data_IF_929877016342
#
_entry.id   IF_929877016342
#
_cell.length_a   1.000
_cell.length_b   1.000
_cell.length_c   1.000
_cell.angle_alpha   90.00
_cell.angle_beta   90.00
_cell.angle_gamma   90.00
#
_symmetry.space_group_name_H-M   'P 1'
#
loop_
_entity.id
_entity.type
_entity.pdbx_description
1 polymer ?
#
# COMPACT_ATOMS: atom_id res chain seq x y z
N UNK A 1 -9.78 8.82 46.77
CA UNK A 1 -10.40 9.79 45.98
C UNK A 1 -9.16 10.56 45.18
N UNK A 2 -8.87 10.23 43.90
CA UNK A 2 -7.63 11.05 43.03
C UNK A 2 -8.38 11.71 41.85
N UNK A 3 -7.65 12.80 41.58
CA UNK A 3 -8.58 13.61 41.20
C UNK A 3 -7.50 13.50 39.93
N UNK A 4 -7.91 13.39 39.02
CA UNK A 4 -7.51 13.24 37.47
C UNK A 4 -7.23 14.90 37.17
N UNK A 5 -6.04 15.50 36.70
CA UNK A 5 -5.76 16.32 36.16
C UNK A 5 -5.58 16.27 34.60
N UNK A 6 -6.62 16.84 33.83
CA UNK A 6 -6.77 16.89 32.65
C UNK A 6 -5.47 18.18 32.09
N UNK A 7 -4.58 17.75 31.48
CA UNK A 7 -3.96 19.02 30.82
C UNK A 7 -4.43 19.92 29.75
N UNK A 8 -4.56 21.18 29.82
CA UNK A 8 -5.37 22.15 29.29
C UNK A 8 -4.50 22.51 27.77
N UNK A 9 -5.22 21.96 26.63
CA UNK A 9 -5.12 22.70 25.13
C UNK A 9 -3.84 23.82 25.12
N UNK A 10 -3.90 24.64 25.57
CA UNK A 10 -3.10 25.77 25.69
C UNK A 10 -1.66 25.45 25.79
N UNK A 11 -1.00 23.97 26.56
CA UNK A 11 0.16 24.02 26.99
C UNK A 11 0.76 23.15 25.49
N UNK A 12 0.24 22.48 24.56
CA UNK A 12 0.92 22.19 23.42
C UNK A 12 1.04 22.80 22.42
N UNK A 13 0.59 23.82 21.85
CA UNK A 13 1.05 24.61 20.97
C UNK A 13 2.43 25.79 21.47
N UNK A 14 2.88 25.88 22.92
CA UNK A 14 3.79 26.78 23.36
C UNK A 14 5.15 26.13 23.27
N UNK A 15 4.97 24.72 22.90
CA UNK A 15 5.97 23.35 22.82
C UNK A 15 6.35 23.71 21.48
N UNK A 16 6.13 23.61 20.68
CA UNK A 16 5.86 23.55 19.39
C UNK A 16 6.94 24.99 18.53
N UNK A 17 6.15 25.87 19.15
CA UNK A 17 6.80 27.55 18.80
C UNK A 17 8.37 27.74 19.31
N UNK A 18 8.65 27.08 20.92
CA UNK A 18 10.22 27.25 21.11
C UNK A 18 11.06 26.19 20.16
N UNK A 19 10.51 25.53 19.74
CA UNK A 19 11.43 24.41 18.85
C UNK A 19 12.03 24.93 17.31
N UNK A 20 11.20 25.51 16.94
CA UNK A 20 11.77 26.35 15.80
C UNK A 20 12.73 27.42 15.86
N UNK A 21 13.91 26.77 15.72
CA UNK A 21 15.32 27.45 15.93
C UNK A 21 15.08 29.05 15.00
N UNK A 22 15.47 29.58 15.55
CA UNK A 22 15.95 30.63 14.87
C UNK A 22 16.36 30.81 13.29
N UNK A 23 15.70 30.63 12.19
CA UNK A 23 16.73 31.04 10.57
C UNK A 23 17.73 32.60 10.66
N UNK A 24 18.58 32.71 10.32
CA UNK A 24 18.93 34.29 10.56
C UNK A 24 18.60 34.83 9.92
N UNK A 25 18.20 36.06 9.76
CA UNK A 25 17.74 36.66 8.60
C UNK A 25 18.84 36.91 7.73
N UNK A 26 18.59 37.42 6.59
CA UNK A 26 19.49 37.99 5.35
C UNK A 26 20.74 38.92 5.97
N UNK A 27 20.19 39.95 6.67
CA UNK A 27 20.77 41.12 7.15
C UNK A 27 21.93 41.08 8.27
N UNK A 28 21.90 39.49 8.58
CA UNK A 28 22.98 39.26 9.27
C UNK A 28 24.50 39.26 8.96
N UNK A 29 24.31 38.49 8.01
CA UNK A 29 25.33 37.83 6.98
C UNK A 29 25.85 38.45 5.90
N UNK A 30 25.65 39.61 5.58
CA UNK A 30 25.62 40.64 5.02
C UNK A 30 26.61 42.07 5.59
N UNK A 31 28.14 41.72 5.80
CA UNK A 31 28.76 42.35 6.56
C UNK A 31 28.86 43.90 5.91
N UNK A 32 29.15 45.12 6.65
CA UNK A 32 29.13 46.75 6.26
C UNK A 32 30.42 46.61 5.42
N UNK A 33 29.79 46.80 3.62
CA UNK A 33 30.98 47.08 2.58
C UNK A 33 30.15 48.03 2.25
N UNK A 34 31.19 49.27 2.10
CA UNK A 34 31.07 50.95 1.87
C UNK A 34 30.09 51.13 0.24
N UNK A 35 29.07 51.74 0.46
CA UNK A 35 28.16 52.00 -0.29
C UNK A 35 28.41 53.23 -1.69
N UNK A 36 28.36 52.60 -2.65
CA UNK A 36 28.40 53.30 -4.05
C UNK A 36 27.08 53.71 -4.03
N UNK A 37 25.98 54.71 -4.82
CA UNK A 37 25.08 54.60 -5.26
C UNK A 37 24.44 54.01 -6.42
N UNK A 38 24.59 52.68 -6.56
CA UNK A 38 23.45 51.89 -7.89
C UNK A 38 22.07 52.69 -7.83
N UNK A 39 22.33 53.58 -8.98
CA UNK A 39 20.87 53.86 -9.73
C UNK A 39 20.17 53.03 -10.30
N UNK A 40 19.12 52.15 -9.10
CA UNK A 40 18.57 51.26 -9.34
C UNK A 40 17.20 51.97 -10.55
N UNK A 41 17.52 50.98 -11.65
CA UNK A 41 15.83 51.42 -12.48
C UNK A 41 14.83 51.23 -12.01
N UNK A 42 13.53 51.71 -12.14
CA UNK A 42 12.79 51.75 -11.73
C UNK A 42 11.66 50.52 -11.88
N UNK A 43 11.77 49.32 -10.51
CA UNK A 43 11.26 48.20 -10.33
C UNK A 43 10.04 48.09 -11.17
N UNK A 44 9.76 47.61 -12.28
CA UNK A 44 7.96 47.57 -12.70
C UNK A 44 7.08 46.85 -11.75
N UNK A 45 6.41 47.47 -11.09
CA UNK A 45 5.34 47.54 -10.16
C UNK A 45 4.25 46.33 -10.86
N UNK A 46 4.76 45.00 -11.06
CA UNK A 46 3.87 44.05 -11.09
C UNK A 46 2.40 43.71 -10.27
N UNK A 47 1.69 44.79 -10.39
CA UNK A 47 0.27 44.24 -9.61
C UNK A 47 -0.15 43.86 -10.54
N UNK A 48 0.13 42.27 -10.66
CA UNK A 48 -0.88 40.84 -10.93
C UNK A 48 -1.65 40.85 -9.93
N UNK A 49 -2.92 41.61 -9.91
CA UNK A 49 -4.11 40.87 -9.39
C UNK A 49 -4.68 39.88 -10.20
N UNK A 50 -4.14 38.98 -10.61
CA UNK A 50 -4.51 37.47 -11.41
C UNK A 50 -5.64 36.83 -10.51
N UNK A 51 -6.77 37.34 -10.78
CA UNK A 51 -7.78 36.59 -10.19
C UNK A 51 -7.97 34.77 -10.23
N UNK A 52 -6.93 34.26 -9.66
CA UNK A 52 -6.57 33.15 -9.75
C UNK A 52 -8.22 32.43 -10.10
N UNK A 53 -8.51 32.28 -10.79
CA UNK A 53 -9.88 31.68 -11.26
C UNK A 53 -9.52 30.05 -10.56
N UNK A 54 -10.61 29.78 -9.31
CA UNK A 54 -10.22 28.40 -8.85
C UNK A 54 -11.05 27.58 -9.62
N UNK A 55 -10.85 26.29 -10.34
CA UNK A 55 -11.87 25.05 -10.52
C UNK A 55 -13.00 25.17 -9.86
N UNK A 56 -13.89 24.49 -10.60
CA UNK A 56 -15.03 24.56 -9.89
C UNK A 56 -15.35 23.16 -9.09
N UNK A 57 -14.04 21.92 -9.25
CA UNK A 57 -13.83 20.96 -8.91
C UNK A 57 -13.18 20.86 -7.87
N UNK A 58 -12.73 21.89 -7.33
CA UNK A 58 -11.19 22.26 -6.13
C UNK A 58 -12.19 22.22 -5.18
N UNK A 59 -11.81 21.42 -3.56
CA UNK A 59 -12.01 21.72 -2.16
C UNK A 59 -11.14 22.51 -2.16
N UNK A 60 -12.05 23.84 -1.20
CA UNK A 60 -11.56 25.38 -1.17
C UNK A 60 -11.41 24.91 1.06
N UNK A 61 -10.11 25.20 1.62
CA UNK A 61 -10.52 25.22 2.86
C UNK A 61 -11.17 26.63 3.02
N UNK A 62 -12.02 27.23 4.01
CA UNK A 62 -12.32 28.28 4.60
C UNK A 62 -11.62 28.75 5.97
N UNK A 63 -11.80 29.61 5.92
CA UNK A 63 -11.31 29.75 7.94
C UNK A 63 -12.17 30.29 8.80
N UNK A 64 -13.31 29.63 8.31
CA UNK A 64 -14.24 29.07 9.71
C UNK A 64 -14.37 27.86 9.91
N UNK A 65 -13.24 26.90 9.14
CA UNK A 65 -12.87 25.21 8.93
C UNK A 65 -13.88 24.71 8.06
N UNK A 66 -15.12 24.93 7.61
CA UNK A 66 -15.53 24.68 6.45
C UNK A 66 -14.65 24.04 5.35
N UNK A 67 -15.43 23.26 4.40
CA UNK A 67 -14.40 22.72 3.11
C UNK A 67 -15.72 23.32 1.91
N UNK A 68 -15.56 24.06 1.06
CA UNK A 68 -16.23 23.81 0.07
C UNK A 68 -16.11 23.20 -1.62
N UNK A 69 -16.73 22.83 -2.36
CA UNK A 69 -16.54 22.67 -3.16
C UNK A 69 -17.68 23.02 -4.31
N UNK A 70 -17.08 23.68 -5.59
CA UNK A 70 -18.14 24.42 -5.88
C UNK A 70 -18.94 25.57 -5.28
N UNK A 71 -19.59 25.38 -5.37
CA UNK A 71 -20.87 26.81 -4.29
C UNK A 71 -21.75 25.52 -3.25
N UNK A 72 -21.37 24.53 -2.74
CA UNK A 72 -21.75 23.41 -2.14
C UNK A 72 -20.91 23.68 -0.30
N UNK A 73 -20.92 23.86 0.82
CA UNK A 73 -20.41 23.88 1.97
C UNK A 73 -20.58 22.76 2.88
N UNK A 74 -19.20 22.21 3.10
CA UNK A 74 -19.12 21.15 4.30
C UNK A 74 -18.62 21.37 5.58
N UNK A 75 -19.35 20.82 6.71
CA UNK A 75 -19.31 21.39 7.98
C UNK A 75 -19.24 19.88 8.69
N UNK A 76 -18.88 20.05 10.27
CA UNK A 76 -18.80 19.26 10.90
C UNK A 76 -20.15 18.49 10.61
N UNK A 77 -20.90 18.99 11.09
CA UNK A 77 -23.10 19.07 10.92
C UNK A 77 -23.01 18.56 9.75
N UNK A 78 -22.80 18.93 8.41
CA UNK A 78 -23.83 18.27 7.24
C UNK A 78 -22.91 18.98 5.89
N UNK A 79 -24.03 18.77 4.58
CA UNK A 79 -23.71 19.59 3.75
C UNK A 79 -24.45 20.86 3.39
N UNK A 80 -24.68 21.94 3.56
CA UNK A 80 -25.04 23.03 3.01
C UNK A 80 -25.58 22.88 1.50
N UNK A 81 -26.54 23.03 0.91
CA UNK A 81 -27.18 23.01 -0.63
C UNK A 81 -27.33 24.21 -0.95
N UNK A 82 -26.48 24.75 -1.81
CA UNK A 82 -27.58 26.42 -2.68
C UNK A 82 -28.99 26.05 -3.10
N UNK A 83 -29.67 27.24 -2.78
CA UNK A 83 -30.85 27.01 -3.21
C UNK A 83 -31.09 27.31 -4.74
N UNK A 84 -30.04 27.69 -5.80
CA UNK A 84 -30.12 27.58 -6.64
C UNK A 84 -28.93 26.75 -7.51
N UNK A 85 -28.85 25.58 -6.83
CA UNK A 85 -27.87 24.46 -7.23
C UNK A 85 -28.53 23.67 -8.32
N UNK A 86 -27.55 23.54 -9.44
CA UNK A 86 -28.23 22.57 -10.69
C UNK A 86 -27.87 21.23 -10.52
N UNK A 87 -28.39 20.50 -11.19
CA UNK A 87 -28.28 19.48 -11.88
C UNK A 87 -26.33 18.86 -11.75
N UNK A 88 -25.96 19.87 -12.56
CA UNK A 88 -24.42 20.11 -12.98
C UNK A 88 -23.27 20.04 -11.62
N UNK A 89 -24.28 20.91 -10.62
CA UNK A 89 -23.17 21.26 -9.79
C UNK A 89 -23.09 19.59 -8.82
N UNK A 90 -24.37 18.96 -8.58
CA UNK A 90 -24.91 18.19 -8.01
C UNK A 90 -23.68 16.70 -8.43
N UNK A 91 -23.64 16.75 -9.93
CA UNK A 91 -22.90 16.07 -10.77
C UNK A 91 -21.50 15.85 -10.30
N UNK A 92 -20.81 17.26 -10.35
CA UNK A 92 -19.38 17.78 -10.00
C UNK A 92 -19.54 17.61 -8.64
N UNK A 93 -20.03 18.11 -7.57
CA UNK A 93 -19.64 17.21 -6.12
C UNK A 93 -19.73 15.96 -5.99
N UNK A 94 -20.80 15.22 -6.78
CA UNK A 94 -20.53 13.46 -6.33
C UNK A 94 -19.39 12.79 -6.97
N UNK A 95 -19.04 13.31 -8.05
CA UNK A 95 -17.73 12.73 -8.81
C UNK A 95 -16.64 13.10 -8.31
N UNK A 96 -16.65 14.78 -7.05
CA UNK A 96 -15.25 14.90 -6.24
C UNK A 96 -15.19 14.21 -5.12
N UNK A 97 -16.22 14.51 -4.39
CA UNK A 97 -16.72 13.10 -3.52
C UNK A 97 -16.61 11.26 -3.53
N UNK A 98 -17.13 10.97 -4.45
CA UNK A 98 -16.34 9.36 -4.74
C UNK A 98 -15.23 9.15 -4.99
N UNK A 99 -14.17 10.44 -5.50
CA UNK A 99 -12.74 9.91 -6.24
C UNK A 99 -12.16 10.21 -4.96
N UNK A 100 -12.57 10.97 -4.05
CA UNK A 100 -11.55 11.31 -2.80
C UNK A 100 -12.45 10.49 -1.75
N UNK A 101 -13.76 9.51 -1.35
CA UNK A 101 -13.49 8.49 -0.25
C UNK A 101 -12.47 7.27 -0.89
N UNK A 102 -12.52 7.25 -1.78
CA UNK A 102 -12.15 5.88 -2.21
C UNK A 102 -10.15 5.61 -2.28
N UNK A 103 -9.99 7.07 -1.86
CA UNK A 103 -8.56 7.63 -1.96
C UNK A 103 -8.21 7.82 -0.60
N UNK A 104 -8.78 8.78 0.06
CA UNK A 104 -8.66 9.23 1.44
C UNK A 104 -7.79 8.62 2.56
N UNK A 105 -8.51 6.92 2.68
CA UNK A 105 -7.79 6.12 3.57
C UNK A 105 -6.03 6.16 3.02
N UNK A 106 -5.60 6.04 1.79
CA UNK A 106 -4.41 5.53 1.34
C UNK A 106 -3.91 6.64 1.93
N UNK A 107 -4.04 8.09 1.37
CA UNK A 107 -3.82 9.24 1.74
C UNK A 107 -3.21 9.59 2.91
N UNK A 108 -4.52 9.18 4.42
CA UNK A 108 -3.98 9.03 5.62
C UNK A 108 -2.94 8.48 5.77
N UNK A 109 -2.76 6.69 5.47
CA UNK A 109 -1.86 6.32 5.59
C UNK A 109 -0.48 6.60 4.91
N UNK A 110 -0.08 7.34 3.87
CA UNK A 110 0.89 7.65 3.56
C UNK A 110 1.11 8.82 4.18
N UNK A 111 0.49 9.12 4.61
CA UNK A 111 0.85 10.53 5.57
C UNK A 111 1.27 9.88 7.18
N UNK A 112 0.50 9.36 7.65
CA UNK A 112 0.99 8.41 8.63
C UNK A 112 2.43 7.93 8.50
N UNK A 113 2.52 7.23 7.60
CA UNK A 113 4.27 6.80 7.08
C UNK A 113 5.32 7.89 7.30
N UNK A 114 4.44 8.80 6.04
CA UNK A 114 5.90 10.11 6.25
C UNK A 114 6.14 10.63 7.78
N UNK A 115 4.77 10.93 8.45
CA UNK A 115 4.99 11.64 9.77
C UNK A 115 6.01 10.73 10.79
N UNK A 116 5.93 9.41 10.73
CA UNK A 116 6.74 8.79 11.56
C UNK A 116 8.31 8.82 10.98
N UNK A 117 8.58 8.76 9.36
CA UNK A 117 9.72 8.55 9.04
C UNK A 117 10.88 10.20 9.16
N UNK A 118 9.08 10.89 8.94
CA UNK A 118 10.04 12.61 9.40
C UNK A 118 10.41 12.60 10.95
N UNK A 119 10.42 11.49 12.03
CA UNK A 119 10.19 11.90 13.23
C UNK A 119 9.41 12.68 14.06
N UNK A 120 8.31 13.51 13.41
CA UNK A 120 7.93 13.88 13.57
C UNK A 120 6.48 13.88 15.31
N UNK A 121 6.54 12.25 15.78
CA UNK A 121 5.41 11.89 16.63
C UNK A 121 5.40 10.27 16.16
N UNK A 122 4.58 9.82 16.91
CA UNK A 122 3.60 8.03 16.47
C UNK A 122 2.36 8.19 16.20
N UNK A 123 2.15 7.35 14.89
CA UNK A 123 0.90 7.37 14.65
C UNK A 123 0.09 6.94 15.78
N UNK A 124 -0.14 6.50 16.44
CA UNK A 124 -0.87 6.61 17.97
C UNK A 124 -1.39 7.48 18.80
N UNK A 125 -0.72 8.58 18.45
CA UNK A 125 -1.04 10.15 19.28
C UNK A 125 -1.91 11.03 18.17
N UNK A 126 -1.83 10.61 16.59
CA UNK A 126 -2.77 10.98 15.67
C UNK A 126 -4.21 10.34 15.95
N UNK A 127 -3.70 8.91 15.84
CA UNK A 127 -5.55 7.97 16.78
C UNK A 127 -5.66 8.83 17.68
N UNK A 128 -5.32 9.14 19.07
CA UNK A 128 -6.00 10.03 19.94
C UNK A 128 -6.46 11.32 19.75
N UNK A 129 -5.59 11.95 18.76
CA UNK A 129 -6.22 13.57 18.36
C UNK A 129 -7.30 13.56 17.42
N UNK A 130 -7.40 12.86 16.95
CA UNK A 130 -8.76 12.89 16.00
C UNK A 130 -9.73 11.90 16.12
N UNK A 131 -9.50 10.73 17.03
CA UNK A 131 -10.97 10.03 17.85
C UNK A 131 -10.72 9.32 16.91
N UNK A 132 -10.13 8.51 15.91
CA UNK A 132 -10.11 7.11 15.41
C UNK A 132 -9.49 5.86 16.49
N UNK A 133 -9.76 4.84 16.10
CA UNK A 133 -9.31 3.65 16.82
C UNK A 133 -8.14 3.27 16.52
N UNK A 134 -6.84 3.03 17.42
CA UNK A 134 -5.68 2.79 17.09
C UNK A 134 -5.54 2.24 16.04
N UNK A 135 -6.44 0.88 16.34
CA UNK A 135 -6.19 -0.55 15.26
C UNK A 135 -6.37 -0.06 13.81
N UNK A 136 -6.63 0.66 13.98
CA UNK A 136 -8.12 1.53 12.07
C UNK A 136 -6.20 2.38 11.77
N UNK A 137 -5.99 3.16 12.47
CA UNK A 137 -4.92 3.83 11.94
C UNK A 137 -3.48 3.09 11.99
N UNK A 138 -2.82 2.20 12.86
CA UNK A 138 -2.09 1.05 12.83
C UNK A 138 -2.16 0.54 10.96
N UNK A 139 -3.51 0.46 10.90
CA UNK A 139 -3.87 -0.99 9.66
C UNK A 139 -3.36 -0.04 8.59
N UNK A 140 -4.26 1.29 8.26
CA UNK A 140 -3.70 2.09 7.60
C UNK A 140 -2.09 2.21 7.25
N UNK A 141 -1.77 2.62 8.07
CA UNK A 141 0.02 3.10 8.01
C UNK A 141 0.54 1.76 7.05
N UNK A 142 0.16 0.38 8.53
CA UNK A 142 0.64 -0.83 7.88
C UNK A 142 0.62 -1.26 6.30
N UNK A 143 -0.25 -0.85 5.90
CA UNK A 143 -0.98 -1.15 3.92
C UNK A 143 0.07 -0.13 3.47
N UNK A 144 0.10 1.19 3.53
CA UNK A 144 0.68 2.14 2.96
C UNK A 144 2.20 1.94 2.94
N UNK A 145 2.87 1.16 4.04
CA UNK A 145 4.00 0.66 4.42
C UNK A 145 4.84 -0.49 4.03
N UNK A 146 3.66 -1.29 3.77
CA UNK A 146 4.01 -2.79 2.83
C UNK A 146 3.97 -2.50 1.48
N UNK A 147 2.93 -1.76 0.68
CA UNK A 147 2.67 -1.94 -0.63
C UNK A 147 3.40 0.14 -0.22
N UNK A 148 4.58 -0.17 -0.89
CA UNK A 148 5.32 1.70 -1.38
C UNK A 148 4.33 2.11 -2.22
N UNK A 149 4.43 3.74 -1.93
CA UNK A 149 3.49 4.96 -3.06
C UNK A 149 4.22 4.43 -4.38
N UNK A 150 5.90 4.21 -3.89
CA UNK A 150 6.62 3.96 -5.65
C UNK A 150 6.16 3.01 -6.67
N UNK A 151 5.31 1.89 -6.32
CA UNK A 151 5.12 0.54 -6.25
C UNK A 151 3.61 0.72 -6.75
N UNK A 152 2.86 1.11 -6.35
CA UNK A 152 1.28 1.48 -6.26
C UNK A 152 1.31 2.40 -7.64
N UNK A 153 1.99 3.65 -7.77
CA UNK A 153 2.22 4.32 -8.61
C UNK A 153 2.83 3.62 -10.23
N UNK A 154 3.73 3.55 -10.15
CA UNK A 154 4.48 2.61 -11.40
C UNK A 154 3.47 1.19 -11.92
N UNK A 155 3.06 0.64 -10.81
CA UNK A 155 2.05 -0.32 -11.32
C UNK A 155 1.12 0.25 -12.01
N UNK A 156 0.63 1.09 -11.74
CA UNK A 156 -0.85 2.04 -12.10
C UNK A 156 -0.30 2.84 -13.59
N UNK A 157 0.86 3.67 -13.46
CA UNK A 157 1.17 4.15 -15.02
C UNK A 157 1.41 3.06 -15.75
N UNK A 158 2.17 1.87 -15.50
CA UNK A 158 2.42 0.86 -16.89
C UNK A 158 1.19 0.45 -17.34
N UNK A 159 0.20 -0.46 -16.10
CA UNK A 159 -1.16 -0.21 -16.88
C UNK A 159 -2.13 0.38 -17.80
N UNK A 160 -2.02 1.94 -16.94
CA UNK A 160 -3.31 2.90 -17.95
C UNK A 160 -2.11 3.25 -19.05
N UNK A 161 -1.08 2.67 -19.37
CA UNK A 161 -0.62 3.22 -21.04
C UNK A 161 -1.25 2.13 -21.67
N UNK A 162 -1.32 0.48 -21.24
CA UNK A 162 -2.22 -0.53 -22.16
C UNK A 162 -3.29 -0.15 -22.16
N UNK A 163 -4.39 0.04 -20.73
CA UNK A 163 -5.53 0.19 -20.69
C UNK A 163 -6.09 1.26 -20.03
N UNK A 164 -6.54 2.85 -20.90
CA UNK A 164 -6.58 3.94 -20.45
C UNK A 164 -7.89 4.17 -19.02
N UNK A 165 -8.45 3.56 -19.36
CA UNK A 165 -9.73 3.08 -18.51
C UNK A 165 -9.29 2.48 -17.44
N UNK A 166 -8.11 2.44 -17.06
CA UNK A 166 -8.06 1.48 -15.44
C UNK A 166 -8.45 2.58 -14.47
N UNK A 167 -9.43 2.53 -13.49
CA UNK A 167 -9.42 2.67 -12.21
C UNK A 167 -8.36 2.06 -11.35
N UNK A 168 -7.88 3.16 -10.76
CA UNK A 168 -7.09 2.53 -9.35
C UNK A 168 -7.33 1.84 -8.70
N UNK A 169 -6.27 0.99 -7.95
CA UNK A 169 -6.61 0.16 -6.65
C UNK A 169 -6.97 0.61 -5.22
N UNK A 170 -7.87 0.36 -4.81
CA UNK A 170 -8.23 0.78 -3.27
C UNK A 170 -7.40 0.19 -2.29
N UNK A 171 -7.94 1.46 -0.81
CA UNK A 171 -7.00 0.70 0.00
C UNK A 171 -7.34 -0.98 0.63
N UNK A 172 -8.54 -1.51 0.74
CA UNK A 172 -8.87 -2.76 0.29
C UNK A 172 -8.34 -4.04 -0.29
N UNK A 173 -7.74 -2.91 -1.36
CA UNK A 173 -7.34 -4.29 -2.68
C UNK A 173 -5.65 -4.00 -2.08
N UNK A 174 -5.01 -3.19 -1.64
CA UNK A 174 -3.76 -3.41 -1.06
C UNK A 174 -3.58 -4.07 0.18
N UNK A 175 -4.66 -3.71 1.11
CA UNK A 175 -4.84 -5.06 1.98
C UNK A 175 -5.07 -6.22 2.24
N UNK A 176 -5.18 -6.62 0.84
CA UNK A 176 -5.74 -7.91 0.69
C UNK A 176 -3.78 -8.67 0.58
N UNK A 177 -3.03 -7.87 0.12
CA UNK A 177 -1.65 -8.00 -0.46
C UNK A 177 -0.61 -7.90 0.27
N UNK A 178 -0.65 -6.99 1.19
CA UNK A 178 0.28 -6.11 1.97
C UNK A 178 1.60 -7.15 2.77
N UNK A 179 0.59 -8.31 3.12
CA UNK A 179 1.35 -9.82 3.71
C UNK A 179 2.71 -10.18 2.58
N UNK A 180 2.07 -10.10 1.21
CA UNK A 180 2.74 -11.24 0.24
C UNK A 180 4.36 -10.45 0.22
N UNK A 181 5.36 -10.95 -0.35
CA UNK A 181 6.51 -10.52 -1.20
C UNK A 181 6.58 -9.58 -2.13
N UNK A 182 6.99 -8.85 -2.14
CA UNK A 182 7.16 -7.89 -3.19
C UNK A 182 6.89 -8.31 -4.80
N UNK A 183 7.53 -9.10 -5.18
CA UNK A 183 7.26 -9.49 -6.53
C UNK A 183 6.06 -10.17 -6.99
N UNK A 184 5.41 -10.86 -5.77
CA UNK A 184 3.81 -11.10 -6.10
C UNK A 184 2.75 -10.51 -6.00
N UNK A 185 3.39 -9.47 -4.98
CA UNK A 185 2.42 -8.07 -4.51
C UNK A 185 1.78 -7.45 -6.00
N UNK A 186 3.28 -7.01 -6.87
CA UNK A 186 3.44 -6.70 -8.02
C UNK A 186 2.88 -7.23 -9.09
N UNK A 187 2.49 -8.55 -8.94
CA UNK A 187 1.80 -8.89 -9.87
C UNK A 187 0.71 -9.17 -9.91
N UNK A 188 0.10 -9.07 -8.16
CA UNK A 188 -1.06 -9.25 -8.14
C UNK A 188 -2.16 -7.77 -8.55
N UNK A 189 -1.32 -7.00 -8.68
CA UNK A 189 -1.37 -5.50 -8.36
C UNK A 189 -1.86 -5.06 -9.84
N UNK A 190 -0.56 -5.81 -11.26
CA UNK A 190 -0.98 -5.77 -12.38
C UNK A 190 -2.39 -6.22 -12.84
N UNK A 191 -2.47 -7.36 -12.67
CA UNK A 191 -3.27 -8.57 -12.79
C UNK A 191 -4.73 -7.95 -12.43
N UNK A 192 -4.85 -7.66 -10.95
CA UNK A 192 -6.04 -6.74 -10.69
C UNK A 192 -6.76 -5.54 -11.47
N UNK A 193 -5.65 -4.78 -12.17
CA UNK A 193 -6.01 -3.49 -12.84
C UNK A 193 -6.29 -4.37 -13.92
N UNK A 194 -5.64 -4.82 -14.55
CA UNK A 194 -5.99 -5.47 -16.00
C UNK A 194 -7.04 -6.22 -15.84
N UNK A 195 -7.70 -7.03 -15.43
CA UNK A 195 -8.78 -7.86 -15.49
C UNK A 195 -9.93 -6.93 -14.20
N UNK A 196 -9.58 -6.09 -14.13
CA UNK A 196 -10.35 -5.61 -12.99
C UNK A 196 -11.23 -6.28 -11.97
N UNK A 197 -9.96 -6.98 -11.30
CA UNK A 197 -10.46 -8.19 -9.76
C UNK A 197 -10.86 -6.74 -8.77
N UNK A 198 -12.05 -7.59 -7.94
CA UNK A 198 -12.53 -7.02 -7.11
C UNK A 198 -11.52 -7.18 -5.86
N UNK A 199 -11.85 -6.87 -4.64
CA UNK A 199 -10.88 -6.90 -3.63
C UNK A 199 -11.21 -8.21 -2.92
N UNK A 200 -12.50 -8.41 -3.21
CA UNK A 200 -12.98 -10.14 -2.12
C UNK A 200 -12.34 -11.41 -3.45
N UNK A 201 -12.14 -10.82 -4.86
CA UNK A 201 -11.34 -11.81 -5.81
C UNK A 201 -9.84 -11.67 -5.44
N UNK A 202 -9.27 -10.58 -5.40
CA UNK A 202 -7.81 -10.69 -4.55
C UNK A 202 -7.59 -11.00 -3.74
N UNK A 203 -8.46 -11.30 -2.75
CA UNK A 203 -8.30 -11.66 -1.00
C UNK A 203 -8.47 -13.55 -1.13
N UNK A 204 -8.97 -13.43 -2.27
CA UNK A 204 -9.27 -15.54 -2.49
C UNK A 204 -7.74 -15.77 -3.00
N UNK A 205 -7.34 -14.85 -3.91
CA UNK A 205 -6.36 -15.40 -4.91
C UNK A 205 -5.49 -15.90 -3.75
N UNK A 206 -5.23 -14.64 -3.29
CA UNK A 206 -3.82 -14.89 -1.71
C UNK A 206 -4.22 -15.91 -0.80
N UNK A 207 -5.47 -15.83 -0.37
CA UNK A 207 -5.98 -17.52 0.20
C UNK A 207 -5.44 -18.58 -0.24
N UNK A 208 -5.57 -19.12 -2.04
CA UNK A 208 -5.01 -19.91 -2.82
C UNK A 208 -3.66 -19.85 -2.79
N UNK A 209 -3.24 -19.12 -2.74
CA UNK A 209 -1.44 -19.25 -2.52
C UNK A 209 -1.00 -19.23 -1.51
N UNK A 210 -1.48 -19.13 -0.39
CA UNK A 210 -0.94 -19.27 1.12
C UNK A 210 -1.50 -20.47 1.54
N UNK A 211 -2.56 -21.15 1.14
CA UNK A 211 -2.63 -22.61 1.57
C UNK A 211 -2.34 -23.71 1.15
N UNK A 212 -1.55 -24.41 1.79
CA UNK A 212 -0.75 -25.33 1.17
C UNK A 212 -1.75 -26.65 0.49
N UNK A 213 -2.80 -26.65 0.86
CA UNK A 213 -4.22 -27.84 0.72
C UNK A 213 -4.51 -27.74 -0.67
N UNK A 214 -4.51 -26.44 -1.10
CA UNK A 214 -5.31 -26.16 -2.79
C UNK A 214 -4.02 -26.63 -3.61
N UNK A 215 -3.15 -27.06 -3.75
CA UNK A 215 -2.42 -27.79 -4.75
C UNK A 215 -2.92 -29.46 -4.64
N UNK A 216 -3.93 -29.41 -5.73
CA UNK A 216 -4.08 -30.70 -5.96
C UNK A 216 -2.91 -31.14 -6.85
N UNK A 217 -3.02 -32.73 -5.49
CA UNK A 217 -1.42 -32.84 -6.14
C UNK A 217 -1.51 -32.98 -7.79
N UNK A 218 -0.34 -32.17 -8.62
CA UNK A 218 0.24 -32.68 -9.87
C UNK A 218 -0.28 -34.24 -10.37
N UNK A 219 -0.60 -34.30 -11.68
CA UNK A 219 -0.69 -35.56 -11.99
C UNK A 219 0.47 -36.68 -11.90
N UNK A 220 1.75 -35.74 -11.37
CA UNK A 220 3.02 -36.26 -11.11
C UNK A 220 3.33 -36.66 -9.63
N UNK A 221 2.53 -36.04 -8.48
CA UNK A 221 2.70 -36.19 -7.58
C UNK A 221 1.08 -37.46 -7.27
N UNK A 222 0.26 -37.46 -7.61
CA UNK A 222 -0.62 -38.45 -7.69
C UNK A 222 -0.12 -39.83 -8.38
N UNK A 223 0.56 -39.75 -9.13
CA UNK A 223 1.67 -40.89 -10.02
C UNK A 223 2.52 -41.17 -8.63
N UNK A 224 3.06 -40.36 -8.06
CA UNK A 224 4.46 -40.68 -6.83
C UNK A 224 3.72 -41.17 -5.66
N UNK A 225 2.63 -40.85 -5.21
CA UNK A 225 1.74 -41.32 -4.15
C UNK A 225 1.12 -42.79 -4.16
N UNK A 226 0.48 -43.23 -5.47
CA UNK A 226 -0.28 -44.16 -5.96
C UNK A 226 1.44 -45.38 -6.17
N UNK A 227 2.20 -45.13 -6.61
CA UNK A 227 3.30 -45.61 -6.50
C UNK A 227 4.15 -45.88 -5.65
N UNK A 228 4.15 -45.09 -4.48
CA UNK A 228 4.42 -45.68 -3.06
C UNK A 228 3.69 -46.36 -2.20
N UNK A 229 2.06 -46.33 -2.47
CA UNK A 229 0.85 -47.33 -1.72
C UNK A 229 1.18 -48.30 -2.45
N UNK A 230 1.58 -48.40 -3.85
CA UNK A 230 1.82 -49.72 -4.43
C UNK A 230 3.52 -50.15 -3.85
N UNK A 231 4.29 -49.60 -3.33
CA UNK A 231 5.57 -50.10 -3.60
C UNK A 231 5.27 -50.63 -1.94
N UNK A 232 4.60 -50.13 -1.59
CA UNK A 232 4.17 -50.12 0.56
C UNK A 232 3.48 -51.76 0.22
N UNK A 233 2.44 -51.67 -0.65
CA UNK A 233 1.69 -53.15 -0.19
C UNK A 233 2.44 -54.36 -1.24
N UNK A 234 3.33 -53.91 -1.84
CA UNK A 234 4.02 -55.20 -2.41
C UNK A 234 5.33 -55.05 -1.38
N UNK A 235 5.64 -54.47 -0.83
CA UNK A 235 6.83 -54.79 0.38
C UNK A 235 5.95 -55.87 1.37
N UNK A 236 4.73 -55.30 2.45
CA UNK A 236 3.51 -55.63 2.66
C UNK A 236 3.53 -56.85 2.26
N UNK A 237 2.89 -57.69 1.17
CA UNK A 237 2.81 -58.88 0.21
C UNK A 237 4.52 -59.54 0.23
N UNK A 238 5.44 -59.11 0.42
CA UNK A 238 6.66 -60.13 -0.21
C UNK A 238 6.73 -60.05 1.31
N UNK A 239 6.72 -59.35 2.32
CA UNK A 239 6.94 -59.49 4.12
C UNK A 239 5.93 -60.59 4.15
N UNK A 240 5.03 -61.03 3.89
CA UNK A 240 4.24 -61.88 4.07
C UNK A 240 4.27 -63.33 3.30
N UNK A 241 4.52 -63.10 2.13
CA UNK A 241 4.84 -64.07 0.90
C UNK A 241 6.44 -64.74 1.06
N UNK A 242 7.69 -63.84 1.20
CA UNK A 242 8.89 -64.43 1.01
C UNK A 242 9.77 -64.20 1.76
N UNK A 243 10.98 -65.61 1.86
CA UNK A 243 12.14 -65.52 2.93
C UNK A 243 12.36 -63.84 2.90
N UNK A 244 13.12 -63.51 3.81
CA UNK A 244 13.76 -62.26 4.35
C UNK A 244 14.58 -61.53 3.38
N UNK A 245 15.37 -63.01 2.68
CA UNK A 245 16.74 -62.80 1.90
C UNK A 245 16.22 -62.68 1.02
N UNK A 246 14.94 -62.64 0.26
CA UNK A 246 14.82 -61.99 -1.15
C UNK A 246 14.52 -61.09 -1.43
N UNK A 247 14.05 -60.45 -0.41
CA UNK A 247 13.43 -58.82 -0.11
C UNK A 247 14.74 -58.03 -0.08
N UNK A 248 15.68 -58.88 0.87
CA UNK A 248 17.46 -57.92 0.37
C UNK A 248 17.89 -58.27 -0.52
N UNK A 249 17.65 -59.02 -1.59
CA UNK A 249 18.06 -59.10 -2.55
C UNK A 249 17.12 -57.98 -3.71
N UNK A 250 15.80 -57.60 -3.66
CA UNK A 250 15.16 -56.92 -4.46
C UNK A 250 15.27 -55.31 -3.57
N UNK A 251 16.10 -54.98 -2.57
CA UNK A 251 16.45 -53.92 -2.14
C UNK A 251 17.43 -53.37 -2.64
N UNK A 252 18.60 -53.99 -3.01
CA UNK A 252 19.77 -54.40 -3.33
C UNK A 252 20.00 -53.50 -4.47
N UNK A 253 19.07 -54.11 -5.78
CA UNK A 253 18.73 -54.02 -6.91
C UNK A 253 18.51 -52.42 -7.34
N UNK A 254 17.08 -52.66 -6.67
CA UNK A 254 16.45 -51.12 -6.16
C UNK A 254 17.66 -49.78 -5.82
N UNK A 255 18.99 -50.10 -4.60
CA UNK A 255 19.59 -49.13 -4.83
C UNK A 255 20.49 -49.10 -6.01
N UNK A 256 20.86 -50.53 -7.09
CA UNK A 256 21.55 -49.82 -7.93
C UNK A 256 20.87 -49.43 -8.91
N UNK A 257 19.97 -49.92 -9.02
CA UNK A 257 19.23 -48.77 -9.95
C UNK A 257 19.03 -47.21 -10.01
N UNK A 258 18.48 -46.93 -7.98
CA UNK A 258 18.97 -45.17 -7.85
C UNK A 258 20.43 -44.88 -8.28
N UNK A 259 21.46 -45.91 -8.02
CA UNK A 259 23.08 -44.99 -8.27
C UNK A 259 23.09 -45.16 -9.66
N UNK A 260 22.95 -45.72 -10.51
CA UNK A 260 22.66 -45.78 -11.88
C UNK A 260 21.94 -44.48 -12.59
N UNK A 261 20.52 -43.86 -11.85
CA UNK A 261 20.23 -42.70 -12.64
C UNK A 261 20.61 -41.78 -11.91
N UNK A 262 21.02 -41.71 -10.90
CA UNK A 262 22.19 -40.15 -10.24
C UNK A 262 23.13 -40.38 -11.24
N UNK A 263 23.85 -41.08 -11.38
CA UNK A 263 24.95 -41.38 -12.69
C UNK A 263 24.81 -40.39 -14.03
N UNK A 264 23.30 -41.29 -14.12
CA UNK A 264 23.25 -40.61 -15.76
C UNK A 264 22.83 -39.05 -15.49
N UNK A 265 22.18 -38.80 -14.25
CA UNK A 265 21.60 -37.31 -14.19
C UNK A 265 22.91 -36.35 -14.11
N UNK A 266 24.13 -36.58 -13.46
CA UNK A 266 25.08 -36.16 -13.61
C UNK A 266 26.44 -35.61 -14.57
N UNK A 267 25.88 -36.74 -15.78
CA UNK A 267 26.85 -36.96 -17.20
C UNK A 267 25.59 -35.74 -17.75
N UNK A 268 24.24 -36.12 -17.91
CA UNK A 268 23.67 -34.47 -18.72
C UNK A 268 23.91 -33.44 -18.04
N UNK A 269 24.13 -33.16 -16.90
CA UNK A 269 24.65 -31.90 -16.35
C UNK A 269 26.06 -30.93 -16.61
N UNK A 270 27.07 -32.39 -17.03
CA UNK A 270 28.26 -32.01 -17.55
C UNK A 270 28.44 -31.23 -19.30
N UNK A 271 27.01 -32.11 -19.88
CA UNK A 271 27.10 -31.98 -21.33
C UNK A 271 26.62 -30.81 -21.48
N UNK A 272 25.88 -29.51 -20.43
CA UNK A 272 24.88 -28.65 -20.51
C UNK A 272 25.98 -27.29 -20.11
#
# INVERSE_FOLDING_TARGET
>A
MTKKVTPTTSSINDTLTKRLKRVPTADEVLGTGTSEPIIRAPVPRRTRNAIQQIPQDAIVSRDDGTLSIGKFIMSGYGLEVPEDATAADFETFFTVMFKIRDRINLWIGDALAAFESLKYGYADEIADFFGYEPATIRNMKYVCTSVELSRRRYILAEVSRMKPDVEPLTMSHYDAIKALRPETQDELMRRALLEGLSSKALRAEVKALISPDTLKPSPFQRNVSALEKEIQDSLKLAKTKYNINQIRHLAELHRKAADQLESLTRLDELKS
#
